data_IF_880165612680
#
_entry.id   IF_880165612680
#
_cell.length_a   1.000
_cell.length_b   1.000
_cell.length_c   1.000
_cell.angle_alpha   90.00
_cell.angle_beta   90.00
_cell.angle_gamma   90.00
#
_symmetry.space_group_name_H-M   'P 1'
#
loop_
_entity.id
_entity.type
_entity.pdbx_description
1 polymer ?
#
# COMPACT_ATOMS: atom_id res chain seq x y z
N UNK A 1 -40.19 10.36 -19.06
CA UNK A 1 -39.27 9.10 -18.72
C UNK A 1 -38.07 9.92 -18.27
N UNK A 2 -37.47 9.78 -17.14
CA UNK A 2 -35.81 9.96 -16.58
C UNK A 2 -35.06 9.13 -17.33
N UNK A 3 -34.34 10.08 -17.91
CA UNK A 3 -32.90 9.65 -17.97
C UNK A 3 -31.79 10.32 -16.98
N UNK A 4 -31.63 9.43 -16.03
CA UNK A 4 -30.52 9.99 -15.10
C UNK A 4 -28.72 9.44 -15.52
N UNK A 5 -28.33 10.41 -15.46
CA UNK A 5 -27.16 10.39 -16.19
C UNK A 5 -25.69 9.92 -14.86
N UNK A 6 -26.55 9.22 -14.16
CA UNK A 6 -25.65 8.95 -13.16
C UNK A 6 -24.63 7.47 -13.27
N UNK A 7 -23.98 6.89 -14.19
CA UNK A 7 -23.31 5.78 -14.59
C UNK A 7 -22.20 6.18 -15.63
N UNK A 8 -21.55 6.85 -15.32
CA UNK A 8 -20.34 6.58 -15.94
C UNK A 8 -19.48 7.91 -15.25
N UNK A 9 -19.34 7.01 -14.04
CA UNK A 9 -18.19 8.18 -12.65
C UNK A 9 -17.31 7.22 -11.99
N UNK A 10 -17.33 5.78 -12.50
CA UNK A 10 -16.39 4.77 -11.65
C UNK A 10 -15.67 4.11 -12.83
N UNK A 11 -14.94 4.40 -13.65
CA UNK A 11 -13.87 4.08 -14.69
C UNK A 11 -12.56 4.55 -14.73
N UNK A 12 -12.94 6.29 -14.62
CA UNK A 12 -11.46 7.13 -14.76
C UNK A 12 -10.91 7.46 -13.20
N UNK A 13 -10.56 6.49 -12.14
CA UNK A 13 -9.45 6.39 -11.46
C UNK A 13 -8.49 6.88 -12.17
N UNK A 14 -7.88 7.91 -12.42
CA UNK A 14 -6.62 8.48 -12.84
C UNK A 14 -5.85 7.84 -12.37
N UNK A 15 -4.95 7.26 -13.59
CA UNK A 15 -3.73 6.54 -12.95
C UNK A 15 -2.27 7.61 -12.33
N UNK A 16 -2.74 8.59 -12.07
CA UNK A 16 -1.94 9.78 -11.02
C UNK A 16 -2.92 9.53 -9.74
N UNK A 17 -3.31 8.82 -9.30
CA UNK A 17 -3.80 8.50 -8.06
C UNK A 17 -3.21 7.84 -6.98
N UNK A 18 -2.25 7.19 -7.74
CA UNK A 18 -1.29 5.93 -6.96
C UNK A 18 0.12 6.57 -7.34
N UNK A 19 1.11 6.42 -6.07
CA UNK A 19 2.24 6.82 -6.15
C UNK A 19 2.64 6.08 -5.59
N UNK A 20 3.91 5.20 -6.25
CA UNK A 20 5.00 4.29 -5.36
C UNK A 20 6.58 4.87 -5.76
N UNK A 21 6.79 5.29 -4.39
CA UNK A 21 8.28 5.67 -4.15
C UNK A 21 9.08 4.72 -3.60
N UNK A 22 10.75 4.69 -4.12
CA UNK A 22 11.08 4.17 -3.04
C UNK A 22 12.02 5.50 -2.44
N UNK A 23 12.04 5.21 -1.43
CA UNK A 23 12.75 5.98 -0.03
C UNK A 23 14.07 5.09 0.38
N UNK A 24 15.19 5.98 -0.23
CA UNK A 24 16.93 5.69 0.32
C UNK A 24 17.45 6.82 1.10
N UNK A 25 17.78 6.55 2.51
CA UNK A 25 18.29 7.82 3.02
C UNK A 25 17.00 9.23 3.10
N UNK A 26 16.05 9.13 3.12
CA UNK A 26 15.35 10.28 3.48
C UNK A 26 15.64 10.78 1.64
N UNK A 27 15.90 10.28 0.48
CA UNK A 27 15.22 10.54 -0.50
C UNK A 27 14.38 10.10 -1.22
N UNK A 28 13.45 10.84 -1.93
CA UNK A 28 12.19 10.40 -2.03
C UNK A 28 12.64 9.94 -3.95
N UNK A 29 11.86 8.66 -4.37
CA UNK A 29 12.02 8.33 -5.93
C UNK A 29 10.86 7.86 -6.57
N UNK A 30 10.07 8.49 -7.49
CA UNK A 30 8.93 8.03 -8.13
C UNK A 30 9.30 6.49 -8.52
N UNK A 31 8.25 4.96 -7.91
CA UNK A 31 9.27 4.29 -8.88
C UNK A 31 8.04 4.03 -9.47
N UNK A 32 6.48 3.97 -9.51
CA UNK A 32 5.43 3.67 -10.23
C UNK A 32 4.00 4.59 -9.84
N UNK A 33 3.69 4.63 -11.15
CA UNK A 33 2.32 4.70 -11.00
C UNK A 33 1.16 3.91 -11.94
N UNK A 34 0.86 3.21 -11.48
CA UNK A 34 0.46 2.02 -11.81
C UNK A 34 -0.86 1.69 -11.33
N UNK A 35 -1.84 1.56 -11.81
CA UNK A 35 -3.30 0.33 -11.07
C UNK A 35 -2.49 -1.08 -10.90
N UNK A 36 -1.72 -1.80 -11.59
CA UNK A 36 -1.21 -2.69 -11.21
C UNK A 36 -0.81 -3.07 -9.65
N UNK A 37 0.15 -1.93 -9.25
CA UNK A 37 0.16 -1.77 -7.62
C UNK A 37 -1.13 -1.88 -6.79
N UNK A 38 -1.96 -1.06 -7.33
CA UNK A 38 -3.18 -1.18 -6.70
C UNK A 38 -3.91 -2.36 -6.29
N UNK A 39 -3.65 -3.02 -7.14
CA UNK A 39 -4.38 -4.67 -7.23
C UNK A 39 -3.53 -5.51 -6.47
N UNK A 40 -2.31 -5.43 -6.33
CA UNK A 40 -1.16 -5.79 -5.81
C UNK A 40 -0.99 -5.33 -3.78
N UNK A 41 -1.48 -4.04 -4.02
CA UNK A 41 -1.92 -3.63 -2.60
C UNK A 41 -3.14 -4.47 -1.97
N UNK A 42 -4.43 -4.41 -3.20
CA UNK A 42 -5.53 -4.74 -2.19
C UNK A 42 -5.53 -6.12 -1.90
N UNK A 43 -4.77 -7.36 -2.64
CA UNK A 43 -4.37 -8.43 -2.36
C UNK A 43 -3.89 -8.39 -1.06
N UNK A 44 -2.77 -7.84 -0.61
CA UNK A 44 -2.12 -8.14 0.81
C UNK A 44 -2.68 -7.52 1.69
N UNK A 45 -3.74 -6.21 1.50
CA UNK A 45 -4.53 -5.82 2.45
C UNK A 45 -6.30 -6.78 3.03
N UNK A 46 -6.59 -7.67 1.76
CA UNK A 46 -7.33 -8.46 2.01
C UNK A 46 -6.93 -9.67 2.93
N UNK A 47 -5.50 -9.76 2.86
CA UNK A 47 -5.10 -11.26 3.65
C UNK A 47 -4.41 -10.64 4.87
N UNK A 48 -4.36 -9.48 5.43
CA UNK A 48 -3.60 -9.19 6.48
C UNK A 48 -4.73 -10.13 8.07
N UNK A 49 -3.87 -9.99 8.94
CA UNK A 49 -3.79 -10.17 10.37
C UNK A 49 -3.73 -8.82 11.17
N UNK A 50 -4.44 -9.16 12.34
CA UNK A 50 -4.41 -8.56 13.83
C UNK A 50 -3.20 -7.35 13.41
N UNK A 51 -3.11 -6.22 13.88
CA UNK A 51 -2.17 -5.54 14.54
C UNK A 51 -1.25 -5.74 15.21
N UNK A 52 0.35 -5.78 14.34
CA UNK A 52 1.35 -5.77 15.38
C UNK A 52 1.89 -5.18 16.78
N UNK A 53 1.71 -5.43 17.81
CA UNK A 53 2.33 -3.99 18.92
C UNK A 53 4.10 -3.40 18.19
N UNK A 54 4.20 -2.74 17.47
CA UNK A 54 5.25 -2.08 17.01
C UNK A 54 5.60 -0.86 17.01
N UNK A 55 6.65 -0.52 17.44
CA UNK A 55 7.16 1.52 17.60
C UNK A 55 7.92 1.44 16.28
N UNK A 56 7.06 2.39 15.20
CA UNK A 56 7.80 2.51 13.94
C UNK A 56 8.84 3.20 14.05
N UNK A 57 10.18 2.96 13.47
CA UNK A 57 11.16 3.51 13.29
C UNK A 57 11.42 3.49 11.66
N UNK A 58 11.51 4.63 11.42
CA UNK A 58 11.28 4.77 9.80
C UNK A 58 12.86 4.50 9.33
N UNK A 59 12.62 3.15 8.57
CA UNK A 59 14.34 2.77 7.96
C UNK A 59 15.11 3.87 7.42
N UNK A 60 16.37 3.67 6.83
CA UNK A 60 16.91 4.18 6.08
C UNK A 60 16.62 3.37 4.72
N UNK A 61 15.75 2.57 4.00
CA UNK A 61 15.09 2.18 3.04
C UNK A 61 14.23 1.74 3.27
N UNK A 62 12.87 1.82 2.50
CA UNK A 62 11.47 0.90 2.22
C UNK A 62 11.12 1.73 1.00
N UNK A 63 9.74 1.01 0.51
CA UNK A 63 8.84 1.50 -0.45
C UNK A 63 7.63 2.20 0.66
N UNK A 64 7.11 2.95 -0.06
CA UNK A 64 5.81 3.83 0.31
C UNK A 64 5.26 3.97 -0.98
N UNK A 65 3.68 3.55 -0.78
CA UNK A 65 3.01 3.57 -1.81
C UNK A 65 1.98 4.39 -1.63
N UNK A 66 1.19 5.08 -1.98
CA UNK A 66 0.24 6.42 -1.38
C UNK A 66 -1.44 6.30 -2.61
N UNK A 67 -2.08 6.75 -1.97
CA UNK A 67 -3.10 6.60 -3.07
C UNK A 67 -4.28 7.72 -2.55
N UNK A 68 -4.43 8.46 -3.44
CA UNK A 68 -5.66 9.97 -2.74
C UNK A 68 -7.12 9.02 -2.51
N UNK A 69 -7.63 7.91 -2.91
CA UNK A 69 -8.65 7.04 -2.81
C UNK A 69 -8.37 5.82 -1.13
N UNK A 70 -9.07 5.28 -0.60
CA UNK A 70 -8.56 4.06 -0.28
C UNK A 70 -8.06 2.96 -1.09
N UNK A 71 -7.15 2.08 -0.61
CA UNK A 71 -6.76 0.63 -0.70
C UNK A 71 -8.13 -0.53 -0.90
N UNK A 72 -8.20 -0.11 0.16
CA UNK A 72 -9.32 -1.82 0.59
C UNK A 72 -11.00 -0.99 1.42
N UNK A 73 -11.93 -1.55 1.30
CA UNK A 73 -13.33 -0.83 1.89
C UNK A 73 -13.00 -1.67 3.26
N UNK A 74 -13.19 -0.97 4.73
CA UNK A 74 -13.19 -1.32 5.73
C UNK A 74 -14.34 -2.77 6.08
N UNK A 75 -15.11 -2.75 5.13
CA UNK A 75 -16.17 -3.32 5.73
C UNK A 75 -16.06 -5.32 5.30
N UNK A 76 -14.60 -5.39 4.57
CA UNK A 76 -14.23 -6.95 4.36
C UNK A 76 -12.80 -6.90 4.69
N UNK A 77 -12.52 -6.46 5.50
CA UNK A 77 -10.99 -6.52 5.98
C UNK A 77 -10.79 -6.38 7.65
N UNK A 78 -9.61 -7.33 8.22
CA UNK A 78 -9.15 -7.57 9.28
C UNK A 78 -8.83 -5.60 9.49
N UNK A 79 -8.46 -5.14 8.61
CA UNK A 79 -7.57 -3.51 9.10
C UNK A 79 -9.25 -2.24 9.09
N UNK A 80 -9.47 -1.84 10.54
CA UNK A 80 -11.02 -1.22 10.91
C UNK A 80 -10.86 0.53 10.25
N UNK A 81 -10.01 0.36 9.21
CA UNK A 81 -10.05 1.96 8.79
C UNK A 81 -9.63 1.83 7.20
N UNK A 82 -9.62 3.01 6.75
CA UNK A 82 -9.45 3.49 5.30
C UNK A 82 -7.95 3.47 5.09
N UNK A 83 -7.34 2.71 4.53
CA UNK A 83 -5.81 2.47 3.95
C UNK A 83 -5.65 3.31 2.87
N UNK A 84 -4.72 4.64 3.20
CA UNK A 84 -4.13 5.49 1.84
C UNK A 84 -2.95 5.52 1.91
N UNK A 85 -2.14 5.14 2.95
CA UNK A 85 -0.70 5.22 2.76
C UNK A 85 0.05 3.57 3.50
N UNK A 86 0.61 2.77 2.37
CA UNK A 86 1.43 1.50 2.83
C UNK A 86 2.70 1.61 2.69
N UNK A 87 3.51 1.34 3.75
CA UNK A 87 4.98 1.66 3.68
C UNK A 87 5.14 -0.49 4.19
N UNK A 88 6.19 -0.54 2.42
CA UNK A 88 6.88 -1.89 2.84
C UNK A 88 7.85 -2.09 2.66
N UNK A 89 8.74 -2.37 3.76
CA UNK A 89 10.24 -2.48 3.93
C UNK A 89 10.62 -4.10 4.11
N UNK A 90 11.08 -3.87 2.27
CA UNK A 90 12.14 -5.35 1.97
C UNK A 90 13.13 -5.67 3.31
N UNK A 91 13.11 -7.10 3.35
CA UNK A 91 14.36 -8.20 4.52
C UNK A 91 15.47 -7.93 3.53
N UNK A 92 16.33 -6.82 4.61
CA UNK A 92 17.72 -6.84 4.43
C UNK A 92 18.31 -8.38 4.39
N UNK A 93 18.23 -9.11 5.21
CA UNK A 93 19.04 -10.35 5.27
C UNK A 93 17.54 -11.78 5.05
N UNK A 94 18.14 -13.00 4.90
CA UNK A 94 17.34 -14.13 4.64
C UNK A 94 16.98 -14.36 5.89
N UNK A 95 16.88 -14.13 6.66
CA UNK A 95 16.17 -14.55 8.14
C UNK A 95 15.83 -13.29 8.69
N UNK A 96 15.27 -12.64 8.06
CA UNK A 96 14.12 -11.32 8.41
C UNK A 96 12.89 -11.43 7.42
N UNK A 97 11.81 -10.93 8.11
CA UNK A 97 10.94 -11.51 7.22
C UNK A 97 10.63 -9.46 6.84
N UNK A 98 9.78 -9.41 5.43
CA UNK A 98 9.29 -8.39 5.19
C UNK A 98 7.96 -7.79 5.76
N UNK A 99 8.11 -6.36 6.03
CA UNK A 99 7.36 -5.67 6.64
C UNK A 99 6.27 -4.91 5.83
N UNK A 100 4.92 -4.83 6.78
CA UNK A 100 4.05 -4.23 5.95
C UNK A 100 3.63 -3.15 7.31
N UNK A 101 3.83 -2.06 6.56
CA UNK A 101 2.80 -0.93 7.47
C UNK A 101 1.85 -0.20 7.16
N UNK A 102 0.95 -0.24 7.82
CA UNK A 102 -0.13 0.54 7.17
C UNK A 102 -0.26 1.98 8.06
N UNK A 103 -0.80 3.29 7.65
CA UNK A 103 -1.29 4.60 8.07
C UNK A 103 -2.70 4.43 8.30
N UNK A 104 -2.70 4.87 9.88
CA UNK A 104 -4.10 5.10 10.43
C UNK A 104 -4.35 6.85 10.20
N UNK A 105 -5.97 7.27 9.96
CA UNK A 105 -6.23 8.72 9.89
C UNK A 105 -5.78 9.58 10.48
N UNK A 106 -5.44 8.86 11.74
CA UNK A 106 -4.76 9.75 12.80
C UNK A 106 -3.16 9.99 12.46
N UNK A 107 -2.62 9.59 11.89
CA UNK A 107 -1.26 10.10 10.83
C UNK A 107 -0.46 8.39 11.85
N UNK A 108 -0.90 7.91 12.86
CA UNK A 108 -0.04 6.38 13.12
C UNK A 108 0.42 5.32 12.00
N UNK A 109 1.99 4.71 12.90
CA UNK A 109 1.58 3.71 11.82
C UNK A 109 1.71 2.15 12.49
N UNK A 110 0.93 1.48 12.14
CA UNK A 110 0.66 0.02 12.10
C UNK A 110 1.14 -1.35 11.75
N UNK A 111 2.18 -1.87 12.01
CA UNK A 111 2.98 -2.91 11.75
C UNK A 111 1.56 -3.97 11.05
N UNK A 112 1.38 -4.50 10.11
CA UNK A 112 0.40 -5.47 9.75
C UNK A 112 1.26 -6.98 9.75
N UNK A 113 1.30 -8.05 9.81
CA UNK A 113 1.40 -9.84 9.04
C UNK A 113 0.29 -9.88 7.73
N UNK A 114 0.90 -10.06 6.78
CA UNK A 114 0.23 -10.30 5.31
C UNK A 114 0.36 -11.73 5.52
N UNK A 115 -0.70 -12.62 5.16
CA UNK A 115 -0.58 -14.16 4.84
C UNK A 115 -0.16 -14.29 3.57
N UNK A 116 -0.23 -13.13 2.16
CA UNK A 116 0.17 -12.79 1.28
C UNK A 116 1.60 -12.45 1.01
N UNK A 117 2.45 -13.06 0.63
CA UNK A 117 3.86 -12.75 0.61
C UNK A 117 4.28 -11.45 -0.50
N UNK A 118 5.20 -10.66 0.40
CA UNK A 118 5.30 -9.19 -0.40
C UNK A 118 6.62 -9.52 -1.58
N UNK A 119 6.95 -10.55 -1.63
CA UNK A 119 7.93 -10.29 -2.67
C UNK A 119 7.22 -10.10 -3.78
N UNK A 120 6.34 -10.73 -4.28
CA UNK A 120 5.60 -10.28 -5.30
C UNK A 120 6.01 -8.51 -5.56
N UNK A 121 5.52 -7.94 -5.10
CA UNK A 121 5.07 -6.12 -5.24
C UNK A 121 6.09 -5.97 -5.22
N UNK A 122 7.12 -5.93 -4.20
CA UNK A 122 8.41 -5.52 -4.09
C UNK A 122 9.44 -5.69 -5.45
N UNK A 123 9.11 -6.92 -6.13
CA UNK A 123 9.86 -7.25 -7.39
C UNK A 123 9.25 -6.36 -8.69
N UNK A 124 7.86 -6.09 -8.31
CA UNK A 124 7.19 -5.60 -9.17
C UNK A 124 7.43 -3.85 -9.36
N UNK A 125 7.52 -2.86 -8.25
CA UNK A 125 8.29 -1.70 -7.56
C UNK A 125 9.85 -1.90 -7.99
N UNK A 126 10.97 -3.19 -7.87
CA UNK A 126 12.17 -2.50 -8.10
C UNK A 126 12.32 -2.58 -9.62
N UNK A 127 11.25 -3.26 -10.44
CA UNK A 127 11.43 -3.70 -11.75
C UNK A 127 11.57 -2.33 -13.26
N UNK A 128 11.21 -1.10 -12.41
CA UNK A 128 11.84 0.13 -12.90
C UNK A 128 13.06 0.44 -13.43
N UNK A 129 13.54 0.21 -14.96
CA UNK A 129 14.80 1.02 -15.38
C UNK A 129 14.25 2.12 -16.01
#
# INVERSE_FOLDING_TARGET
MSSNPDTITAHNLSLESIKAYHIHNHHKQLVSQSYVISSEVDKILSAVDQPIAASFSQPSQYYLIKSNFPFVSPTQSSIPFPVKEVIIIPAQTWNEPHQLWLRKPTGEWLRFHSKQPLAPIIKSLKTKR
#
